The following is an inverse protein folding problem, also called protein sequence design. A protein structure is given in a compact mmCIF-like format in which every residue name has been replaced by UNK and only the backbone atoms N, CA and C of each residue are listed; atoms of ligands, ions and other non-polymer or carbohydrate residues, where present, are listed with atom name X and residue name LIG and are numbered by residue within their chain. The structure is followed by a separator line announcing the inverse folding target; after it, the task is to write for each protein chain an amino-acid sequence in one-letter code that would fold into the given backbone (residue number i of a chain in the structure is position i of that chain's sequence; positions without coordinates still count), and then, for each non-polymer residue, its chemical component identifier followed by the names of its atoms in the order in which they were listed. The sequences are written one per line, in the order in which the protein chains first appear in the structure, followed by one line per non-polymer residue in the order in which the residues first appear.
data_IF_936928875102
#
_entry.id   IF_936928875102
#
_cell.length_a   1.000
_cell.length_b   1.000
_cell.length_c   1.000
_cell.angle_alpha   90.00
_cell.angle_beta   90.00
_cell.angle_gamma   90.00
#
_symmetry.space_group_name_H-M   'P 1'
#
loop_
_entity.id
_entity.type
_entity.pdbx_description
1 polymer ?
#
# COMPACT_ATOMS: atom_id res chain seq x y z
N UNK A 1 10.44 -30.04 -43.22
CA UNK A 1 9.62 -30.07 -42.14
C UNK A 1 9.93 -29.21 -41.36
N UNK A 2 9.28 -28.20 -40.34
CA UNK A 2 8.01 -28.14 -40.58
C UNK A 2 7.30 -27.99 -38.93
N UNK A 3 8.44 -26.90 -38.24
CA UNK A 3 7.31 -26.94 -37.14
C UNK A 3 6.67 -25.57 -36.30
N UNK A 4 5.83 -26.05 -35.74
CA UNK A 4 4.45 -24.93 -35.82
C UNK A 4 4.72 -23.77 -35.38
N UNK A 5 4.18 -22.83 -35.52
CA UNK A 5 3.82 -21.22 -35.14
C UNK A 5 2.81 -21.33 -34.26
N UNK A 6 3.92 -21.30 -32.70
CA UNK A 6 2.75 -20.66 -31.45
C UNK A 6 3.46 -20.00 -31.02
N UNK A 7 2.68 -18.19 -30.94
CA UNK A 7 1.39 -18.22 -30.22
C UNK A 7 1.50 -17.13 -29.19
N UNK A 8 1.51 -15.83 -29.21
CA UNK A 8 1.49 -14.95 -28.22
C UNK A 8 0.89 -15.53 -26.98
N UNK A 9 1.47 -14.68 -25.93
CA UNK A 9 1.18 -15.02 -24.79
C UNK A 9 1.09 -13.45 -24.47
N UNK A 10 -0.16 -12.79 -23.83
CA UNK A 10 0.53 -11.80 -23.72
C UNK A 10 1.58 -11.60 -22.15
N UNK A 11 2.74 -10.89 -22.47
CA UNK A 11 3.72 -10.85 -20.79
C UNK A 11 2.53 -9.99 -19.93
N UNK A 12 2.28 -10.78 -19.08
CA UNK A 12 1.63 -10.51 -17.67
C UNK A 12 2.21 -9.59 -17.11
N UNK A 13 1.60 -8.17 -17.12
CA UNK A 13 1.75 -7.54 -16.11
C UNK A 13 3.34 -7.19 -15.37
N UNK A 14 3.99 -5.61 -15.27
CA UNK A 14 3.97 -4.74 -14.74
C UNK A 14 5.03 -5.18 -13.56
N UNK A 15 6.21 -4.86 -14.13
CA UNK A 15 7.02 -4.73 -13.16
C UNK A 15 7.30 -3.51 -12.53
N UNK A 16 6.23 -2.68 -11.71
CA UNK A 16 6.21 -1.81 -10.54
C UNK A 16 7.48 -1.76 -9.79
N UNK A 17 8.40 -1.50 -10.62
CA UNK A 17 10.04 -1.50 -9.57
C UNK A 17 10.21 -0.66 -8.70
N UNK A 18 10.26 -1.07 -7.72
CA UNK A 18 11.10 -0.46 -6.52
C UNK A 18 10.90 0.35 -5.73
N UNK A 19 10.09 0.61 -4.55
CA UNK A 19 9.94 1.54 -3.53
C UNK A 19 9.53 0.67 -1.65
N UNK A 20 10.03 -0.46 -1.78
CA UNK A 20 10.12 -0.89 -0.43
C UNK A 20 11.14 -0.56 0.79
N UNK A 21 10.94 0.03 1.21
CA UNK A 21 11.31 0.95 2.44
C UNK A 21 10.42 1.58 3.15
N UNK A 22 9.78 1.09 4.31
CA UNK A 22 8.93 1.97 5.37
C UNK A 22 8.83 3.42 5.59
N UNK A 23 9.34 4.31 4.06
CA UNK A 23 9.58 5.84 4.57
C UNK A 23 9.02 6.46 3.16
N UNK A 24 9.00 4.96 2.06
CA UNK A 24 8.71 5.93 0.78
C UNK A 24 7.32 5.90 0.64
N UNK A 25 6.88 7.30 0.35
CA UNK A 25 5.79 7.84 0.08
C UNK A 25 4.93 6.68 -0.83
N UNK A 26 3.65 5.63 -0.68
CA UNK A 26 2.91 5.46 -1.84
C UNK A 26 2.96 6.10 -2.44
N UNK A 27 2.83 5.58 -3.80
CA UNK A 27 2.31 6.34 -4.85
C UNK A 27 0.46 7.02 -4.32
N UNK A 28 -0.40 6.10 -3.78
CA UNK A 28 -0.92 7.28 -3.46
C UNK A 28 -0.79 8.40 -2.03
N UNK A 29 -1.01 9.69 -3.10
CA UNK A 29 -0.85 11.02 -2.10
C UNK A 29 -2.02 11.48 -0.79
N UNK A 30 -2.85 10.16 -0.99
CA UNK A 30 -4.05 10.40 0.07
C UNK A 30 -3.97 9.68 0.90
N UNK A 31 -3.44 8.18 0.98
CA UNK A 31 -2.56 7.47 2.06
C UNK A 31 -2.52 7.86 3.23
N UNK A 32 -2.83 8.42 4.15
CA UNK A 32 -2.49 8.91 5.22
C UNK A 32 -1.27 8.01 5.69
N UNK A 33 -0.21 8.37 6.20
CA UNK A 33 1.56 7.77 6.58
C UNK A 33 0.74 7.46 8.32
N UNK A 34 1.20 6.44 8.76
CA UNK A 34 1.06 5.79 9.61
C UNK A 34 2.74 5.51 10.39
N UNK A 35 2.69 5.81 11.58
CA UNK A 35 3.70 5.57 12.62
C UNK A 35 4.31 4.51 13.27
N UNK A 36 2.71 4.26 13.95
CA UNK A 36 2.65 3.26 14.42
C UNK A 36 1.18 2.30 14.71
N UNK A 37 1.59 1.28 14.85
CA UNK A 37 0.23 0.15 14.71
C UNK A 37 -1.04 0.37 15.91
N UNK A 38 -2.07 0.79 15.15
CA UNK A 38 -3.11 1.45 16.19
C UNK A 38 -3.50 -0.27 17.12
N UNK A 39 -3.26 -1.01 17.20
CA UNK A 39 -3.56 -1.94 18.12
C UNK A 39 -2.58 -3.07 18.66
N UNK A 40 -0.92 -2.48 18.27
CA UNK A 40 0.16 -3.24 19.30
C UNK A 40 1.25 -2.09 19.39
N UNK A 41 0.86 -0.64 19.52
CA UNK A 41 1.91 0.12 18.95
C UNK A 41 2.96 0.28 17.80
N UNK A 42 3.10 -1.12 17.53
CA UNK A 42 4.35 -1.35 16.80
C UNK A 42 5.02 -0.63 15.72
N UNK A 43 5.72 -0.43 15.21
CA UNK A 43 6.35 0.90 13.92
C UNK A 43 6.84 -0.12 12.25
N UNK A 44 6.79 -1.76 12.56
CA UNK A 44 7.04 -2.49 11.57
C UNK A 44 5.85 -2.04 10.78
N UNK A 45 5.72 -1.15 10.51
CA UNK A 45 4.33 -0.99 9.13
C UNK A 45 4.54 -0.99 7.93
N UNK A 46 3.65 -1.67 7.03
CA UNK A 46 4.22 -2.28 5.77
C UNK A 46 2.61 -1.67 4.83
N UNK A 47 2.45 -1.12 3.88
CA UNK A 47 1.59 -0.75 2.86
C UNK A 47 0.91 -2.51 2.30
N UNK A 48 -0.36 -2.65 2.27
CA UNK A 48 -1.17 -3.92 1.67
C UNK A 48 -2.18 -3.27 0.54
N UNK A 49 -2.60 -4.74 -0.07
CA UNK A 49 -2.69 -4.62 -1.68
C UNK A 49 -4.12 -4.90 -1.61
N UNK A 50 -4.86 -4.86 0.07
CA UNK A 50 -6.41 -5.39 0.16
C UNK A 50 -6.98 -4.16 -0.01
N UNK A 51 -6.67 -2.60 0.46
CA UNK A 51 -7.01 -1.58 -0.29
C UNK A 51 -6.42 -0.30 -0.81
N UNK A 52 -6.18 0.56 -1.75
CA UNK A 52 -5.30 1.81 -1.68
C UNK A 52 -4.90 2.94 -0.56
N UNK A 53 -5.35 2.19 0.38
CA UNK A 53 -5.56 3.03 1.87
C UNK A 53 -4.83 1.79 3.12
N UNK A 54 -4.87 0.72 2.78
CA UNK A 54 -4.31 -0.54 3.30
C UNK A 54 -2.81 -0.58 4.24
N UNK A 55 -2.78 -1.22 5.26
CA UNK A 55 -1.70 -1.36 5.66
C UNK A 55 -1.55 -2.59 6.85
N UNK A 56 -0.21 -3.40 6.95
CA UNK A 56 -0.44 -4.30 7.58
C UNK A 56 0.95 -3.74 8.82
N UNK A 57 0.50 -4.10 9.79
CA UNK A 57 1.45 -4.29 10.98
C UNK A 57 2.24 -6.17 10.16
N UNK A 58 3.57 -6.06 10.74
CA UNK A 58 4.35 -7.31 10.71
C UNK A 58 4.63 -7.51 12.09
N UNK A 59 4.27 -6.70 13.30
CA UNK A 59 4.85 -7.37 14.44
C UNK A 59 3.38 -8.12 15.11
N UNK A 60 1.50 -7.81 14.70
CA UNK A 60 0.79 -8.40 15.53
C UNK A 60 0.11 -8.61 13.76
N UNK A 61 0.77 -8.73 12.90
CA UNK A 61 -0.23 -9.58 11.66
C UNK A 61 -1.28 -9.10 11.45
N UNK A 62 -1.77 -7.65 11.80
CA UNK A 62 -3.24 -7.09 10.90
C UNK A 62 -3.60 -6.10 9.75
N UNK A 63 -4.29 -6.11 9.42
CA UNK A 63 -4.14 -4.99 8.14
C UNK A 63 -5.48 -4.40 8.61
N UNK A 64 -5.23 -3.32 8.17
CA UNK A 64 -6.15 -2.32 8.44
C UNK A 64 -5.90 -0.85 7.71
N UNK A 65 -7.07 -0.34 7.26
CA UNK A 65 -7.49 1.08 6.65
C UNK A 65 -6.86 2.41 7.43
N UNK A 66 -6.24 3.30 6.98
CA UNK A 66 -6.06 5.12 7.45
C UNK A 66 -6.37 5.73 5.61
N UNK A 67 -8.02 6.52 6.59
CA UNK A 67 -8.39 7.57 5.97
C UNK A 67 -8.29 8.77 6.14
N UNK A 68 -7.92 10.24 5.11
CA UNK A 68 -8.31 11.20 5.67
C UNK A 68 -9.55 11.64 5.70
N UNK A 69 -10.48 12.11 6.16
CA UNK A 69 -11.70 12.79 5.81
C UNK A 69 -11.74 14.21 5.29
N UNK A 70 -10.91 14.96 5.96
CA UNK A 70 -10.31 16.72 5.59
C UNK A 70 -10.52 17.30 7.33
N UNK A 71 -10.70 18.18 7.59
CA UNK A 71 -10.41 19.18 8.37
C UNK A 71 -11.40 19.79 8.97
N UNK A 72 -12.10 19.32 10.31
CA UNK A 72 -13.28 19.76 10.83
C UNK A 72 -12.95 21.21 11.21
N UNK A 73 -14.18 22.44 11.40
CA UNK A 73 -13.48 23.88 12.04
C UNK A 73 -13.50 23.93 13.29
N UNK A 74 -12.47 24.74 13.62
CA UNK A 74 -12.15 24.50 14.92
C UNK A 74 -12.45 25.50 16.00
N UNK A 75 -13.21 26.31 15.74
CA UNK A 75 -14.10 27.42 16.30
C UNK A 75 -13.72 28.40 17.04
N UNK A 76 -11.86 28.52 16.71
CA UNK A 76 -11.04 29.35 17.22
C UNK A 76 -11.55 30.84 16.91
N UNK A 77 -12.22 31.95 17.82
CA UNK A 77 -11.97 33.03 17.72
C UNK A 77 -11.21 33.76 17.50
#
# INVERSE_FOLDING_TARGET
MGRPRGGGGPEVSGEAKLGISGRSAHPNPNRGAVMHCPYCGGEELWPDVETDYAWQCRECCRVFTVKLHGHIERGVA
#
